data_IF_202230033712
#
_entry.id   IF_202230033712
#
_cell.length_a   1.000
_cell.length_b   1.000
_cell.length_c   1.000
_cell.angle_alpha   90.00
_cell.angle_beta   90.00
_cell.angle_gamma   90.00
#
_symmetry.space_group_name_H-M   'P 1'
#
loop_
_entity.id
_entity.type
_entity.pdbx_description
1 polymer ?
#
# COMPACT_ATOMS: atom_id res chain seq x y z
N UNK A 1 30.58 38.26 16.58
CA UNK A 1 30.34 36.64 17.47
C UNK A 1 29.35 36.30 17.32
N UNK A 2 28.49 36.53 16.44
CA UNK A 2 26.96 36.33 16.42
C UNK A 2 26.04 35.64 15.59
N UNK A 3 26.69 34.61 15.34
CA UNK A 3 26.19 33.37 14.05
C UNK A 3 25.74 32.22 15.23
N UNK A 4 26.09 32.21 16.19
CA UNK A 4 26.04 31.56 17.21
C UNK A 4 24.52 31.42 17.79
N UNK A 5 23.62 32.54 18.21
CA UNK A 5 22.27 32.40 18.52
C UNK A 5 21.56 32.53 17.39
N UNK A 6 21.66 33.01 15.95
CA UNK A 6 21.21 32.55 14.61
C UNK A 6 20.96 31.00 14.61
N UNK A 7 22.02 30.34 14.61
CA UNK A 7 22.44 28.89 14.00
C UNK A 7 21.11 28.25 15.25
N UNK A 8 20.91 28.42 16.32
CA UNK A 8 20.27 27.77 17.41
C UNK A 8 19.29 28.16 17.26
N UNK A 9 18.68 29.35 16.86
CA UNK A 9 17.32 29.67 16.29
C UNK A 9 16.84 28.69 15.24
N UNK A 10 17.65 28.56 14.42
CA UNK A 10 17.45 27.88 13.20
C UNK A 10 17.31 25.91 13.71
N UNK A 11 18.10 25.90 14.40
CA UNK A 11 17.60 24.55 14.64
C UNK A 11 16.58 24.19 15.65
N UNK A 12 16.17 25.34 16.14
CA UNK A 12 14.89 24.82 16.86
C UNK A 12 13.31 25.00 16.20
N UNK A 13 13.88 25.41 14.92
CA UNK A 13 12.87 25.75 14.53
C UNK A 13 12.58 24.81 13.59
N UNK A 14 14.02 24.16 12.73
CA UNK A 14 13.65 23.22 12.19
C UNK A 14 13.32 21.51 12.95
N UNK A 15 13.53 21.31 14.64
CA UNK A 15 13.10 20.31 15.33
C UNK A 15 11.89 20.53 15.47
N UNK A 16 11.09 21.85 15.53
CA UNK A 16 9.39 21.60 15.78
C UNK A 16 9.10 21.54 14.18
N UNK A 17 9.40 22.09 13.23
CA UNK A 17 8.75 21.70 11.90
C UNK A 17 8.83 20.23 11.78
N UNK A 18 10.05 19.50 11.73
CA UNK A 18 10.61 18.25 11.85
C UNK A 18 9.61 17.40 12.38
N UNK A 19 8.77 17.73 13.63
CA UNK A 19 7.98 17.12 14.62
C UNK A 19 6.38 17.11 13.83
N UNK A 20 6.05 18.21 13.45
CA UNK A 20 4.43 18.69 13.14
C UNK A 20 5.21 17.93 11.69
N UNK A 21 5.83 17.71 10.74
CA UNK A 21 5.99 16.91 9.55
C UNK A 21 5.58 15.23 9.94
N UNK A 22 6.20 15.11 10.87
CA UNK A 22 6.23 14.03 11.54
C UNK A 22 4.60 13.22 11.63
N UNK A 23 4.06 14.37 12.30
CA UNK A 23 2.66 14.04 13.67
C UNK A 23 1.69 13.80 11.90
N UNK A 24 1.85 14.70 10.66
CA UNK A 24 1.46 15.28 9.52
C UNK A 24 1.51 13.93 8.85
N UNK A 25 2.66 13.49 9.02
CA UNK A 25 2.51 11.92 7.76
C UNK A 25 1.92 10.62 8.91
N UNK A 26 1.89 10.81 9.57
CA UNK A 26 1.46 9.35 10.85
C UNK A 26 0.00 9.81 10.52
N UNK A 27 -0.52 10.64 10.65
CA UNK A 27 -1.91 10.64 10.22
C UNK A 27 -2.73 10.79 9.12
N UNK A 28 -1.52 10.73 7.99
CA UNK A 28 -1.67 10.95 6.81
C UNK A 28 -1.93 9.25 5.73
N UNK A 29 -2.06 8.31 6.76
CA UNK A 29 -2.48 6.90 6.62
C UNK A 29 -1.19 6.35 6.04
N UNK A 30 -0.09 6.59 5.71
CA UNK A 30 0.57 6.09 5.03
C UNK A 30 1.34 4.71 5.34
N UNK A 31 0.56 4.21 6.53
CA UNK A 31 0.87 3.09 7.05
C UNK A 31 -0.07 1.81 7.00
N UNK A 32 -0.82 1.97 6.41
CA UNK A 32 -2.02 1.66 6.12
C UNK A 32 -2.62 0.48 5.00
N UNK A 33 -1.49 0.52 4.24
CA UNK A 33 -0.88 -0.26 2.94
C UNK A 33 0.41 -1.37 3.26
N UNK A 34 1.16 -1.38 4.27
CA UNK A 34 1.78 -2.23 4.73
C UNK A 34 1.41 -4.00 4.84
N UNK A 35 -0.16 -4.04 4.98
CA UNK A 35 -1.24 -5.46 5.30
C UNK A 35 -0.94 -6.02 3.77
N UNK A 36 -0.97 -5.52 2.61
CA UNK A 36 -1.05 -6.21 1.22
C UNK A 36 0.43 -6.95 1.11
N UNK A 37 1.96 -6.29 0.91
CA UNK A 37 2.86 -7.02 0.26
C UNK A 37 3.13 -8.82 1.60
N UNK A 38 3.02 -8.73 2.31
CA UNK A 38 3.03 -9.77 3.07
C UNK A 38 2.35 -11.22 3.25
N UNK A 39 0.79 -10.78 2.22
CA UNK A 39 0.52 -11.96 1.95
C UNK A 39 0.80 -12.57 0.34
N UNK A 40 1.38 -11.62 -0.51
CA UNK A 40 1.44 -12.12 -1.57
C UNK A 40 3.21 -13.36 -1.49
N UNK A 41 4.25 -12.97 -0.84
CA UNK A 41 5.22 -13.64 -0.72
C UNK A 41 5.14 -14.89 -0.47
N UNK A 42 3.98 -15.75 0.48
CA UNK A 42 4.10 -16.83 1.04
C UNK A 42 3.22 -17.64 0.05
N UNK A 43 2.25 -16.72 -0.51
CA UNK A 43 1.38 -17.64 -1.11
C UNK A 43 1.59 -17.55 -2.45
N UNK A 44 1.99 -16.36 -3.10
CA UNK A 44 1.52 -16.21 -4.96
C UNK A 44 2.46 -17.12 -5.17
N UNK A 45 3.81 -17.83 -5.04
CA UNK A 45 4.66 -18.75 -5.66
C UNK A 45 3.87 -19.84 -5.98
N UNK A 46 3.14 -20.61 -5.03
CA UNK A 46 2.41 -21.95 -4.90
C UNK A 46 1.50 -22.28 -5.84
N UNK A 47 1.01 -20.77 -6.60
CA UNK A 47 -0.59 -21.37 -7.61
C UNK A 47 0.09 -21.93 -9.11
N UNK A 48 1.35 -22.03 -9.21
CA UNK A 48 1.53 -22.33 -10.56
C UNK A 48 2.17 -23.99 -9.78
N UNK A 49 1.82 -24.21 -8.64
CA UNK A 49 2.49 -25.75 -8.74
C UNK A 49 1.18 -26.35 -8.02
N UNK A 50 0.41 -26.12 -8.08
CA UNK A 50 -1.28 -26.91 -7.74
C UNK A 50 -1.75 -27.53 -9.09
N UNK A 51 -1.74 -28.74 -9.26
CA UNK A 51 -2.11 -29.32 -10.18
C UNK A 51 -4.02 -28.92 -10.51
N UNK A 52 -3.88 -28.83 -12.07
CA UNK A 52 -5.19 -28.35 -12.61
C UNK A 52 -6.15 -28.97 -12.17
N UNK A 53 -6.25 -30.45 -11.67
CA UNK A 53 -7.01 -31.39 -11.68
C UNK A 53 -7.74 -31.04 -9.77
N UNK A 54 -6.84 -30.07 -8.73
CA UNK A 54 -6.64 -29.49 -7.69
C UNK A 54 -7.52 -28.28 -7.53
N UNK A 55 -7.16 -27.47 -8.53
CA UNK A 55 -7.58 -25.88 -8.69
C UNK A 55 -9.38 -26.25 -8.62
N UNK A 56 -10.31 -26.84 -7.76
CA UNK A 56 -11.91 -26.69 -7.17
C UNK A 56 -12.11 -25.66 -7.45
N UNK A 57 -12.69 -25.07 -8.12
CA UNK A 57 -14.08 -24.60 -8.24
C UNK A 57 -13.80 -22.65 -7.31
N UNK A 58 -13.34 -21.53 -8.61
CA UNK A 58 -13.61 -20.61 -7.98
C UNK A 58 -14.45 -20.70 -9.63
N UNK A 59 -15.83 -20.22 -9.59
CA UNK A 59 -17.03 -19.84 -10.03
C UNK A 59 -16.25 -18.68 -11.18
N UNK A 60 -15.60 -18.46 -12.37
CA UNK A 60 -15.51 -17.63 -13.32
C UNK A 60 -16.76 -17.08 -13.81
N UNK A 61 -16.71 -15.43 -13.13
CA UNK A 61 -17.82 -15.11 -14.33
C UNK A 61 -18.32 -15.49 -15.70
N UNK A 62 -18.64 -15.92 -16.05
CA UNK A 62 -18.84 -16.24 -17.19
C UNK A 62 -19.49 -15.31 -17.81
N UNK A 63 -18.87 -14.60 -19.00
CA UNK A 63 -19.56 -13.22 -19.94
C UNK A 63 -20.98 -13.94 -20.82
N UNK A 64 -21.46 -12.83 -19.37
CA UNK A 64 -23.20 -12.87 -20.42
C UNK A 64 -23.33 -12.60 -21.52
N UNK A 65 -23.49 -14.21 -22.79
CA UNK A 65 -23.91 -13.88 -23.87
C UNK A 65 -25.30 -13.77 -24.01
N UNK A 66 -25.69 -12.91 -23.84
CA UNK A 66 -27.21 -12.49 -23.77
C UNK A 66 -27.22 -12.81 -25.61
N UNK A 67 -28.11 -13.64 -26.18
CA UNK A 67 -28.10 -14.08 -26.94
C UNK A 67 -29.84 -12.88 -27.40
N UNK A 68 -29.28 -11.46 -27.78
CA UNK A 68 -30.30 -10.59 -28.62
C UNK A 68 -30.45 -10.39 -29.83
N UNK A 69 -29.86 -11.82 -30.95
CA UNK A 69 -29.74 -11.79 -32.02
C UNK A 69 -31.21 -12.48 -32.78
N UNK A 70 -32.22 -12.29 -31.62
CA UNK A 70 -33.67 -12.94 -32.80
C UNK A 70 -34.41 -11.53 -33.17
N UNK A 71 -34.12 -10.82 -34.18
CA UNK A 71 -35.29 -10.35 -34.82
C UNK A 71 -35.02 -9.94 -36.24
#
# INVERSE_FOLDING_TARGET
MEILPFLLGISVFIFFAAIIFFFWNVNSGQYDDLESPAHHILFDDDDDLIPEESKQNKPTPMPNHNSDDVR
#
